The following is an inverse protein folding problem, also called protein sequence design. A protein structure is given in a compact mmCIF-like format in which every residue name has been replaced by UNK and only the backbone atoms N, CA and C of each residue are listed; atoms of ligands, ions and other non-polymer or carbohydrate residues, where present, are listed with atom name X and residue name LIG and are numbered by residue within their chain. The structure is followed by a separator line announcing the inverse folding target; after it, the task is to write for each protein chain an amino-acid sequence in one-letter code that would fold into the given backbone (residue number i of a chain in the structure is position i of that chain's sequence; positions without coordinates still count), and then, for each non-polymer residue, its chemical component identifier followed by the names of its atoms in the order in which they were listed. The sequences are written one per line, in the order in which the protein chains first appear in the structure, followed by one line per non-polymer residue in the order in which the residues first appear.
data_IF_059597072822
#
_entry.id   IF_059597072822
#
_cell.length_a   1.000
_cell.length_b   1.000
_cell.length_c   1.000
_cell.angle_alpha   90.00
_cell.angle_beta   90.00
_cell.angle_gamma   90.00
#
_symmetry.space_group_name_H-M   'P 1'
#
loop_
_entity.id
_entity.type
_entity.pdbx_description
1 polymer ?
#
# COMPACT_ATOMS: atom_id res chain seq x y z
N UNK A 1 35.16 20.63 -47.48
CA UNK A 1 34.59 20.45 -48.81
C UNK A 1 33.81 19.13 -48.60
N UNK A 2 32.74 19.14 -49.53
CA UNK A 2 31.69 18.02 -49.54
C UNK A 2 31.19 17.22 -48.71
N UNK A 3 29.87 16.84 -49.01
CA UNK A 3 28.75 17.21 -49.47
C UNK A 3 27.76 16.34 -48.72
N UNK A 4 26.46 16.83 -48.78
CA UNK A 4 24.93 16.29 -48.58
C UNK A 4 24.79 15.30 -49.04
N UNK A 5 23.96 14.60 -48.43
CA UNK A 5 22.76 13.78 -49.02
C UNK A 5 21.19 14.16 -47.89
N UNK A 6 20.43 14.60 -48.03
CA UNK A 6 19.18 14.24 -47.94
C UNK A 6 18.54 13.20 -48.95
N UNK A 7 17.62 12.44 -47.84
CA UNK A 7 16.76 11.36 -48.87
C UNK A 7 15.46 11.57 -48.17
N UNK A 8 14.86 11.71 -48.31
CA UNK A 8 13.05 12.28 -48.27
C UNK A 8 12.71 10.56 -48.94
N UNK A 9 11.96 10.57 -48.47
CA UNK A 9 10.80 9.30 -48.63
C UNK A 9 9.50 9.53 -47.45
N UNK A 10 8.76 9.71 -48.39
CA UNK A 10 7.05 9.56 -48.72
C UNK A 10 6.48 9.06 -48.52
N UNK A 11 5.02 9.92 -47.85
CA UNK A 11 4.22 9.82 -47.27
C UNK A 11 3.18 8.65 -48.29
N UNK A 12 2.52 7.82 -47.13
CA UNK A 12 1.62 6.62 -47.71
C UNK A 12 0.27 6.71 -47.26
N UNK A 13 -1.00 7.90 -47.96
CA UNK A 13 -2.06 7.85 -47.37
C UNK A 13 -2.70 6.39 -48.00
N UNK A 14 -3.46 5.53 -47.40
CA UNK A 14 -4.22 4.87 -47.85
C UNK A 14 -5.70 4.31 -46.96
N UNK A 15 -6.30 5.19 -47.37
CA UNK A 15 -7.94 5.00 -47.77
C UNK A 15 -8.62 4.56 -46.62
N UNK A 16 -9.98 5.20 -46.52
CA UNK A 16 -11.12 4.84 -45.62
C UNK A 16 -11.50 3.14 -45.86
N UNK A 17 -12.13 2.60 -45.08
CA UNK A 17 -12.88 1.51 -44.99
C UNK A 17 -14.13 1.68 -43.86
N UNK A 18 -15.36 2.15 -44.13
CA UNK A 18 -16.73 2.50 -43.46
C UNK A 18 -17.09 1.04 -43.63
N UNK A 19 -17.32 0.02 -42.50
CA UNK A 19 -18.37 -0.90 -42.63
C UNK A 19 -19.42 -0.71 -41.37
N UNK A 20 -20.70 -0.13 -41.61
CA UNK A 20 -21.62 0.32 -41.14
C UNK A 20 -22.38 -1.64 -40.88
N UNK A 21 -22.25 -1.64 -39.77
CA UNK A 21 -23.15 -2.63 -39.25
C UNK A 21 -24.13 -2.48 -38.32
N UNK A 22 -25.23 -2.38 -38.55
CA UNK A 22 -26.73 -2.18 -37.79
C UNK A 22 -26.87 -3.60 -36.48
N UNK A 23 -27.42 -2.99 -35.83
CA UNK A 23 -28.87 -3.33 -34.75
C UNK A 23 -28.79 -4.90 -35.26
N UNK A 24 -28.79 -5.15 -33.37
CA UNK A 24 -29.87 -5.90 -32.64
C UNK A 24 -30.18 -5.70 -31.01
N UNK A 25 -31.31 -4.69 -30.85
CA UNK A 25 -31.86 -5.24 -29.37
C UNK A 25 -32.32 -6.45 -29.29
N UNK A 26 -32.22 -7.04 -27.98
CA UNK A 26 -32.69 -8.17 -27.11
C UNK A 26 -32.75 -7.52 -25.80
N UNK A 27 -33.75 -6.63 -25.31
CA UNK A 27 -34.76 -6.87 -24.09
C UNK A 27 -34.32 -8.61 -23.56
N UNK A 28 -33.55 -8.57 -22.22
CA UNK A 28 -34.39 -10.41 -21.68
C UNK A 28 -33.67 -9.98 -20.02
N UNK A 29 -34.97 -9.62 -19.01
CA UNK A 29 -35.29 -9.42 -18.30
C UNK A 29 -35.17 -11.03 -17.26
N UNK A 30 -34.16 -10.77 -16.32
CA UNK A 30 -34.74 -12.04 -15.68
C UNK A 30 -34.28 -11.04 -13.69
N UNK A 31 -35.38 -11.13 -13.47
CA UNK A 31 -35.28 -10.95 -11.82
C UNK A 31 -34.80 -12.53 -11.09
N UNK A 32 -33.84 -12.61 -10.75
CA UNK A 32 -33.52 -13.21 -9.23
C UNK A 32 -33.38 -13.06 -7.98
N UNK A 33 -33.98 -12.46 -7.32
CA UNK A 33 -34.20 -12.69 -5.71
C UNK A 33 -33.01 -14.13 -5.14
N UNK A 34 -32.34 -13.68 -4.69
CA UNK A 34 -31.64 -15.08 -3.65
C UNK A 34 -31.30 -14.58 -2.69
N UNK A 35 -32.41 -14.45 -1.26
CA UNK A 35 -32.11 -14.48 -0.21
C UNK A 35 -31.95 -15.92 0.79
N UNK A 36 -31.10 -15.96 1.65
CA UNK A 36 -30.97 -17.23 2.33
C UNK A 36 -29.39 -17.59 2.14
N UNK A 37 -29.23 -17.70 3.52
CA UNK A 37 -28.06 -18.78 4.11
C UNK A 37 -27.41 -18.31 4.75
N UNK A 38 -27.99 -18.85 6.51
CA UNK A 38 -27.33 -18.21 7.46
C UNK A 38 -26.13 -19.83 7.81
N UNK A 39 -25.64 -19.97 8.11
CA UNK A 39 -24.31 -21.00 8.36
C UNK A 39 -23.85 -20.66 10.04
N UNK A 40 -24.75 -21.72 10.67
CA UNK A 40 -24.09 -21.90 12.07
C UNK A 40 -23.25 -22.74 11.41
N UNK A 41 -21.89 -22.45 12.18
CA UNK A 41 -21.04 -23.11 12.73
C UNK A 41 -19.80 -22.72 13.77
N UNK A 42 -20.52 -22.77 14.98
CA UNK A 42 -19.45 -23.30 15.72
C UNK A 42 -18.33 -23.01 16.16
N UNK A 43 -18.86 -22.74 17.66
CA UNK A 43 -17.60 -22.32 18.66
C UNK A 43 -16.52 -22.73 18.56
N UNK A 44 -15.12 -22.32 18.68
CA UNK A 44 -13.72 -22.76 19.56
C UNK A 44 -13.39 -21.61 19.66
N UNK A 45 -13.02 -21.73 20.87
CA UNK A 45 -12.29 -20.57 21.82
C UNK A 45 -10.75 -21.07 21.21
N UNK A 46 -10.40 -20.45 20.82
CA UNK A 46 -8.51 -20.26 20.55
C UNK A 46 -8.30 -18.68 19.99
N UNK A 47 -7.89 -17.77 21.07
CA UNK A 47 -7.94 -16.17 21.53
C UNK A 47 -6.78 -15.49 21.13
N UNK A 48 -6.27 -16.22 19.95
CA UNK A 48 -5.48 -15.33 19.28
C UNK A 48 -6.26 -14.17 17.81
N UNK A 49 -6.34 -13.12 17.88
CA UNK A 49 -6.88 -12.49 17.04
C UNK A 49 -6.15 -12.59 15.43
N UNK A 50 -6.41 -13.17 14.57
CA UNK A 50 -6.00 -13.80 13.40
C UNK A 50 -5.54 -12.40 12.61
N UNK A 51 -4.42 -12.35 11.62
CA UNK A 51 -4.18 -11.21 11.31
C UNK A 51 -5.52 -10.11 10.19
N UNK A 52 -6.29 -11.60 9.78
CA UNK A 52 -7.32 -11.36 9.14
C UNK A 52 -8.52 -10.89 9.58
N UNK A 53 -8.53 -10.75 10.96
CA UNK A 53 -9.42 -10.38 12.15
C UNK A 53 -9.27 -8.50 11.88
N UNK A 54 -8.10 -8.58 12.45
CA UNK A 54 -7.71 -6.92 12.39
C UNK A 54 -7.39 -5.96 11.15
N UNK A 55 -7.27 -7.13 10.01
CA UNK A 55 -7.68 -6.56 8.62
C UNK A 55 -8.73 -6.11 8.70
N UNK A 56 -10.40 -6.65 8.63
CA UNK A 56 -11.76 -6.51 8.59
C UNK A 56 -11.80 -5.55 9.35
N UNK A 57 -11.19 -5.09 10.67
CA UNK A 57 -12.02 -4.00 11.20
C UNK A 57 -11.32 -2.79 10.40
N UNK A 58 -10.23 -2.79 10.25
CA UNK A 58 -9.72 -1.54 9.49
C UNK A 58 -9.76 -1.27 8.23
N UNK A 59 -10.64 -2.24 6.99
CA UNK A 59 -10.99 -2.02 5.64
C UNK A 59 -12.71 -2.89 5.98
N UNK A 60 -13.00 -3.23 7.02
CA UNK A 60 -14.41 -3.70 6.46
C UNK A 60 -15.51 -2.48 6.86
N UNK A 61 -16.63 -2.03 5.73
CA UNK A 61 -17.32 -1.20 5.71
C UNK A 61 -18.53 -1.39 6.88
N UNK A 62 -18.62 -0.72 7.89
CA UNK A 62 -19.24 -0.75 8.61
C UNK A 62 -20.62 -0.31 7.61
N UNK A 63 -21.69 -1.55 7.77
CA UNK A 63 -22.99 -1.21 7.01
C UNK A 63 -23.53 -0.13 7.91
N UNK A 64 -23.73 1.37 8.03
CA UNK A 64 -24.48 1.81 8.39
C UNK A 64 -26.35 1.14 8.58
N UNK A 65 -26.56 0.96 9.53
CA UNK A 65 -28.28 0.45 9.66
C UNK A 65 -28.59 2.03 9.59
N UNK A 66 -29.63 2.21 8.51
CA UNK A 66 -30.42 3.53 8.58
C UNK A 66 -31.54 3.20 9.73
N UNK A 67 -31.34 3.86 10.42
CA UNK A 67 -32.22 3.86 12.08
C UNK A 67 -31.57 4.96 13.18
N UNK A 68 -30.34 5.23 13.36
CA UNK A 68 -29.67 5.60 14.80
C UNK A 68 -29.23 7.04 14.63
N UNK A 69 -29.98 7.74 15.14
CA UNK A 69 -30.06 9.29 15.23
C UNK A 69 -27.85 9.16 16.02
N UNK A 70 -27.10 9.37 15.43
CA UNK A 70 -25.87 9.11 15.83
C UNK A 70 -25.68 10.27 16.95
N UNK A 71 -25.72 10.43 18.02
CA UNK A 71 -24.88 11.51 19.11
C UNK A 71 -24.52 12.49 18.41
N UNK A 72 -24.41 14.07 18.75
CA UNK A 72 -23.39 14.84 18.36
C UNK A 72 -22.11 14.57 18.24
N UNK A 73 -21.19 15.13 17.06
CA UNK A 73 -20.18 14.86 17.68
C UNK A 73 -19.80 15.45 19.34
N UNK A 74 -18.93 15.09 19.78
CA UNK A 74 -18.28 15.46 21.02
C UNK A 74 -16.76 16.23 20.43
N UNK A 75 -16.78 17.45 20.08
CA UNK A 75 -15.53 18.10 19.78
C UNK A 75 -14.27 18.22 20.45
N UNK A 76 -13.89 16.67 20.96
CA UNK A 76 -12.53 16.01 20.97
C UNK A 76 -12.57 14.72 20.46
N UNK A 77 -12.91 14.85 19.07
CA UNK A 77 -12.72 13.69 17.93
C UNK A 77 -11.05 14.07 18.00
N UNK A 78 -9.99 13.11 18.45
CA UNK A 78 -8.66 12.45 17.43
C UNK A 78 -8.33 12.65 16.10
N UNK A 79 -7.71 13.66 16.02
CA UNK A 79 -7.92 14.19 13.99
C UNK A 79 -6.32 13.05 13.94
N UNK A 80 -7.08 11.64 13.57
CA UNK A 80 -5.63 10.99 13.03
C UNK A 80 -5.53 11.30 11.77
N UNK A 81 -3.89 11.68 11.43
CA UNK A 81 -3.56 11.93 10.19
C UNK A 81 -3.94 11.77 8.88
N UNK A 82 -3.66 12.05 7.86
CA UNK A 82 -4.20 11.19 6.51
C UNK A 82 -3.01 10.74 6.28
N UNK A 83 -3.28 9.30 5.48
CA UNK A 83 -1.94 8.47 4.83
C UNK A 83 -1.80 9.07 3.62
N UNK A 84 -0.42 9.02 3.06
CA UNK A 84 0.15 9.54 1.83
C UNK A 84 1.32 8.52 1.30
N UNK A 85 1.85 8.01 0.42
CA UNK A 85 2.27 6.86 0.03
C UNK A 85 3.60 7.88 -0.67
N UNK A 86 4.35 7.75 -0.25
CA UNK A 86 5.82 8.74 -0.54
C UNK A 86 5.91 8.41 -1.75
N UNK A 87 6.52 9.87 -2.68
CA UNK A 87 6.63 10.04 -3.98
C UNK A 87 8.05 8.74 -4.38
N UNK A 88 7.67 7.87 -5.44
CA UNK A 88 8.85 6.90 -5.55
C UNK A 88 8.83 5.46 -4.65
N UNK A 89 8.18 5.31 -3.80
CA UNK A 89 8.01 4.67 -2.83
C UNK A 89 6.80 3.86 -2.45
N UNK A 90 6.01 3.39 -3.77
CA UNK A 90 5.08 3.04 -3.78
C UNK A 90 4.86 1.84 -4.52
N UNK A 91 6.19 1.31 -5.07
CA UNK A 91 6.68 0.49 -5.68
C UNK A 91 8.15 0.13 -5.17
N UNK A 92 8.26 -1.27 -4.89
CA UNK A 92 9.72 -1.88 -4.65
C UNK A 92 9.76 -3.33 -5.73
N UNK A 93 10.59 -3.25 -6.76
CA UNK A 93 11.30 -3.78 -7.81
C UNK A 93 12.53 -4.35 -7.57
N UNK A 94 12.77 -5.80 -7.77
CA UNK A 94 14.03 -6.63 -7.15
C UNK A 94 14.46 -7.31 -8.87
N UNK A 95 15.45 -7.57 -8.88
CA UNK A 95 15.90 -7.61 -10.23
C UNK A 95 16.78 -8.75 -9.75
N UNK A 96 17.70 -9.84 -11.00
CA UNK A 96 18.30 -10.19 -10.98
C UNK A 96 19.60 -9.82 -10.21
N UNK A 97 20.53 -10.82 -9.60
CA UNK A 97 22.14 -10.47 -8.70
C UNK A 97 22.81 -9.93 -9.92
N UNK A 98 23.10 -8.43 -9.23
CA UNK A 98 24.06 -7.76 -10.19
C UNK A 98 23.26 -7.04 -11.45
N UNK A 99 22.02 -6.90 -11.49
CA UNK A 99 21.08 -6.29 -12.64
C UNK A 99 20.14 -5.43 -12.29
N UNK A 100 19.75 -4.01 -13.20
CA UNK A 100 18.76 -3.29 -12.66
C UNK A 100 17.52 -4.07 -12.88
N UNK A 101 16.14 -3.93 -12.06
CA UNK A 101 14.96 -4.26 -12.17
C UNK A 101 14.11 -4.07 -13.10
N UNK A 102 14.24 -3.85 -14.45
CA UNK A 102 13.40 -3.80 -15.33
C UNK A 102 13.81 -4.78 -16.54
N UNK A 103 13.05 -4.67 -16.92
CA UNK A 103 12.66 -5.82 -18.34
C UNK A 103 12.55 -7.19 -17.75
N UNK A 104 13.40 -8.09 -18.94
CA UNK A 104 13.72 -9.26 -18.76
C UNK A 104 14.63 -10.00 -17.01
N UNK A 105 15.27 -8.85 -16.63
CA UNK A 105 15.71 -8.93 -15.15
C UNK A 105 15.16 -8.80 -13.84
N UNK A 106 13.99 -8.54 -14.09
CA UNK A 106 13.20 -8.33 -13.09
C UNK A 106 12.53 -9.77 -12.50
N UNK A 107 12.82 -9.87 -11.52
CA UNK A 107 12.86 -10.91 -10.52
C UNK A 107 11.43 -11.33 -9.87
N UNK A 108 10.98 -9.79 -9.31
CA UNK A 108 9.40 -9.60 -8.67
C UNK A 108 9.66 -8.03 -8.41
N UNK A 109 7.65 -7.54 -8.15
CA UNK A 109 7.67 -6.31 -8.12
C UNK A 109 6.89 -6.27 -6.94
N UNK A 110 6.98 -5.31 -5.78
CA UNK A 110 5.66 -5.48 -5.16
C UNK A 110 4.86 -4.20 -5.06
N UNK A 111 3.48 -3.66 -4.84
CA UNK A 111 3.07 -2.53 -5.13
C UNK A 111 1.93 -2.19 -4.12
N UNK A 112 1.94 -1.20 -3.61
CA UNK A 112 0.77 -0.87 -2.10
C UNK A 112 -0.49 -0.31 -3.31
N UNK A 113 -1.40 -0.87 -2.95
CA UNK A 113 -2.63 -1.47 -3.48
C UNK A 113 -4.00 0.08 -2.66
N UNK A 114 -3.94 -0.16 -1.35
CA UNK A 114 -4.70 0.41 -0.20
C UNK A 114 -4.02 0.26 0.80
N UNK A 115 -4.64 1.25 1.75
CA UNK A 115 -4.10 1.98 3.29
C UNK A 115 -4.91 2.58 4.24
N UNK A 116 -4.95 2.12 5.10
CA UNK A 116 -5.67 2.28 6.18
C UNK A 116 -5.55 3.16 7.08
N UNK A 117 -5.93 3.67 8.27
CA UNK A 117 -5.81 4.48 9.39
C UNK A 117 -6.56 4.09 10.66
N UNK A 118 -5.92 4.05 11.91
CA UNK A 118 -6.95 4.54 13.00
C UNK A 118 -5.75 4.74 14.15
N UNK A 119 -6.26 5.77 15.13
CA UNK A 119 -5.69 5.95 16.27
C UNK A 119 -6.16 6.60 17.24
N UNK A 120 -5.28 5.84 18.35
CA UNK A 120 -5.78 5.81 19.68
C UNK A 120 -5.19 7.30 20.71
N UNK A 121 -5.70 7.65 21.15
CA UNK A 121 -4.56 8.90 22.34
C UNK A 121 -4.74 7.84 23.66
N UNK A 122 -3.54 7.73 24.63
CA UNK A 122 -3.70 7.70 25.72
C UNK A 122 -2.82 8.48 26.17
N UNK A 123 -3.20 9.11 27.33
CA UNK A 123 -2.34 10.32 28.19
C UNK A 123 -1.91 11.57 27.13
N UNK A 124 -0.43 11.71 27.24
CA UNK A 124 0.18 12.41 25.97
C UNK A 124 0.57 11.84 24.76
N UNK A 125 0.45 10.81 24.51
CA UNK A 125 1.20 10.08 23.38
C UNK A 125 0.00 9.46 22.48
N UNK A 126 -0.08 9.99 21.22
CA UNK A 126 -1.19 9.00 20.83
C UNK A 126 -0.62 7.46 19.79
N UNK A 127 -1.00 6.42 19.65
CA UNK A 127 -0.62 4.93 19.07
C UNK A 127 -1.36 5.36 17.44
N UNK A 128 -0.50 5.42 16.41
CA UNK A 128 -1.47 4.53 15.54
C UNK A 128 -1.43 3.39 14.82
N UNK A 129 -2.09 3.47 13.98
CA UNK A 129 -2.48 1.75 13.48
C UNK A 129 -2.64 1.95 12.50
N UNK A 130 -1.53 1.58 11.07
CA UNK A 130 -1.89 1.38 9.93
C UNK A 130 -2.04 0.30 9.07
N UNK A 131 -2.77 0.39 8.48
CA UNK A 131 -3.11 -1.17 7.61
C UNK A 131 -2.82 -0.85 6.07
N UNK A 132 -1.93 -1.90 5.62
CA UNK A 132 -1.04 -1.63 4.16
C UNK A 132 -1.61 -2.69 3.44
N UNK A 133 -2.27 -3.12 2.61
CA UNK A 133 -2.41 -3.58 1.58
C UNK A 133 -1.76 -3.40 0.36
N UNK A 134 -1.37 -4.56 -0.32
CA UNK A 134 -0.64 -4.56 -1.58
C UNK A 134 -0.80 -6.07 -2.41
N UNK A 135 0.02 -6.22 -3.62
CA UNK A 135 0.36 -7.34 -4.21
C UNK A 135 1.87 -7.60 -4.62
N UNK A 136 2.62 -8.47 -4.84
CA UNK A 136 3.65 -8.61 -5.23
C UNK A 136 3.26 -9.98 -6.93
N UNK A 137 4.00 -9.38 -7.66
CA UNK A 137 3.91 -10.07 -8.52
C UNK A 137 5.52 -10.90 -9.05
N UNK A 138 5.46 -11.73 -9.93
CA UNK A 138 6.95 -12.00 -10.07
C UNK A 138 7.12 -11.85 -11.61
N UNK A 139 8.47 -11.83 -11.73
CA UNK A 139 8.96 -11.11 -13.18
C UNK A 139 9.69 -12.07 -14.01
N UNK A 140 10.16 -11.68 -15.06
CA UNK A 140 10.70 -12.93 -15.73
C UNK A 140 11.58 -13.66 -15.58
N UNK A 141 12.79 -12.84 -14.55
CA UNK A 141 14.11 -13.59 -14.33
C UNK A 141 13.69 -14.61 -13.20
N UNK A 142 12.27 -14.73 -12.70
CA UNK A 142 12.34 -16.08 -11.97
C UNK A 142 11.47 -15.33 -10.76
N UNK A 143 10.80 -16.72 -10.24
CA UNK A 143 9.77 -16.49 -8.99
C UNK A 143 10.19 -17.38 -7.50
N UNK A 144 10.80 -16.48 -6.77
CA UNK A 144 11.17 -16.73 -5.70
C UNK A 144 10.25 -17.40 -4.82
N UNK A 145 10.32 -18.60 -4.21
CA UNK A 145 9.55 -19.00 -3.24
C UNK A 145 8.76 -17.90 -2.10
N UNK A 146 9.59 -17.35 -1.36
CA UNK A 146 9.65 -16.16 -0.80
C UNK A 146 9.92 -14.92 -1.21
N UNK A 147 9.34 -14.02 -0.63
CA UNK A 147 9.94 -12.48 -0.87
C UNK A 147 9.58 -11.76 0.38
N UNK A 148 10.26 -11.35 1.16
CA UNK A 148 10.05 -10.02 2.18
C UNK A 148 10.06 -8.93 1.67
N UNK A 149 8.98 -8.20 2.05
CA UNK A 149 8.18 -7.07 1.92
C UNK A 149 9.18 -5.68 2.96
N UNK A 150 10.05 -4.67 2.82
CA UNK A 150 10.60 -3.46 3.47
C UNK A 150 9.46 -2.70 3.79
N UNK A 151 8.42 -2.05 4.68
CA UNK A 151 7.48 -1.10 4.59
C UNK A 151 8.46 -0.03 5.67
N UNK A 152 8.35 1.50 5.65
CA UNK A 152 8.50 2.18 6.49
C UNK A 152 7.54 2.90 6.59
N UNK A 153 7.18 3.02 7.75
CA UNK A 153 5.73 4.19 7.97
C UNK A 153 6.61 5.59 9.17
N UNK A 154 6.16 6.36 8.65
CA UNK A 154 6.23 7.65 9.50
C UNK A 154 5.69 8.84 9.72
N UNK A 155 5.49 9.40 10.57
CA UNK A 155 4.60 10.79 11.14
C UNK A 155 5.49 11.79 10.74
N UNK A 156 5.32 12.42 9.48
CA UNK A 156 5.92 13.87 9.56
C UNK A 156 5.09 15.30 9.60
N UNK A 157 5.24 15.72 9.97
CA UNK A 157 4.96 17.40 9.84
C UNK A 157 5.11 18.35 8.97
N UNK A 158 3.85 18.05 8.17
CA UNK A 158 4.43 19.04 6.86
C UNK A 158 4.48 20.23 6.89
N UNK A 159 4.81 20.98 6.01
CA UNK A 159 5.43 22.63 5.64
C UNK A 159 6.82 22.64 4.81
N UNK A 160 7.05 24.39 5.08
CA UNK A 160 8.50 24.53 3.78
C UNK A 160 9.54 23.49 4.63
N UNK A 161 9.47 23.66 5.76
CA UNK A 161 10.83 22.27 6.54
C UNK A 161 9.56 20.86 7.20
N UNK A 162 9.91 20.00 5.76
CA UNK A 162 9.39 19.15 6.76
C UNK A 162 10.39 18.37 8.19
N UNK A 163 9.33 17.85 9.13
CA UNK A 163 10.05 17.49 10.19
C UNK A 163 9.40 16.37 10.28
N UNK A 164 10.62 15.13 10.62
CA UNK A 164 9.80 13.47 10.95
C UNK A 164 9.75 13.51 12.23
N UNK A 165 8.16 13.27 12.88
CA UNK A 165 8.21 12.71 14.31
C UNK A 165 8.11 11.78 14.86
N UNK A 166 7.99 10.89 14.12
CA UNK A 166 8.14 9.33 14.52
C UNK A 166 8.72 8.70 13.50
N UNK A 167 9.41 7.59 13.36
CA UNK A 167 9.50 6.11 12.48
C UNK A 167 9.54 5.03 12.83
N UNK A 168 8.81 4.16 11.77
CA UNK A 168 9.36 2.42 12.25
C UNK A 168 9.57 2.10 10.98
N UNK A 169 10.47 0.74 10.90
CA UNK A 169 9.87 -0.33 9.77
C UNK A 169 9.31 -1.47 10.31
N UNK A 170 8.74 -1.93 9.58
CA UNK A 170 7.59 -3.26 9.34
C UNK A 170 8.07 -3.74 7.73
N UNK A 171 8.20 -5.36 8.11
CA UNK A 171 8.65 -5.86 7.41
C UNK A 171 7.54 -6.90 7.60
N UNK A 172 7.21 -8.05 6.11
CA UNK A 172 6.41 -8.96 6.23
C UNK A 172 7.03 -10.03 5.02
N UNK A 173 6.79 -11.42 5.25
CA UNK A 173 6.95 -12.50 4.73
C UNK A 173 5.70 -12.77 3.66
N UNK A 174 6.19 -13.18 2.05
CA UNK A 174 5.14 -13.25 1.43
C UNK A 174 5.34 -15.03 0.73
N UNK A 175 5.20 -16.18 1.06
CA UNK A 175 4.83 -16.64 0.51
C UNK A 175 4.69 -17.05 -1.43
N UNK A 176 5.32 -17.39 -2.61
CA UNK A 176 4.49 -16.66 -3.45
C UNK A 176 4.40 -18.30 -4.19
N UNK A 177 2.79 -17.96 -4.84
CA UNK A 177 2.46 -19.42 -5.73
C UNK A 177 2.66 -19.56 -6.96
N UNK A 178 2.25 -20.67 -8.08
CA UNK A 178 2.01 -20.78 -9.59
C UNK A 178 2.04 -19.28 -9.95
N UNK A 179 0.04 -19.18 -9.55
CA UNK A 179 -0.18 -17.90 -10.35
C UNK A 179 1.20 -16.86 -10.38
N UNK A 180 2.07 -16.20 -9.55
CA UNK A 180 3.25 -15.37 -9.68
C UNK A 180 2.31 -13.82 -9.21
N UNK A 181 1.26 -14.14 -8.89
CA UNK A 181 0.67 -12.79 -8.41
C UNK A 181 0.10 -13.13 -6.47
N UNK A 182 0.51 -12.67 -6.19
CA UNK A 182 0.23 -12.76 -4.50
C UNK A 182 -0.36 -11.39 -3.54
N UNK A 183 -1.43 -11.22 -3.12
CA UNK A 183 -1.57 -10.29 -2.20
C UNK A 183 -1.14 -10.09 -0.96
N UNK A 184 -0.62 -8.99 -0.19
CA UNK A 184 0.30 -9.33 1.02
C UNK A 184 -0.56 -7.90 1.89
N UNK A 185 -0.21 -8.31 3.03
CA UNK A 185 -0.95 -7.39 4.03
C UNK A 185 -0.32 -6.92 5.09
N UNK A 186 0.01 -6.06 5.73
CA UNK A 186 0.72 -5.68 7.07
C UNK A 186 0.02 -4.55 7.88
N UNK A 187 -0.45 -5.34 9.09
CA UNK A 187 -0.35 -4.03 10.18
C UNK A 187 0.39 -3.05 11.21
N UNK A 188 0.71 -2.28 10.74
CA UNK A 188 1.91 -1.18 12.02
C UNK A 188 0.79 -1.14 12.90
N UNK A 189 0.95 -1.42 14.05
CA UNK A 189 0.33 -1.55 15.26
C UNK A 189 0.82 -0.54 16.12
N UNK A 190 2.25 -0.08 16.25
CA UNK A 190 2.65 0.09 17.32
C UNK A 190 3.68 1.39 17.26
N UNK A 191 3.11 2.33 16.18
CA UNK A 191 3.64 3.62 15.70
C UNK A 191 3.42 4.70 16.58
N UNK A 192 3.88 5.29 17.72
CA UNK A 192 3.96 5.63 18.76
C UNK A 192 4.14 7.12 18.48
N UNK A 193 3.75 8.02 18.98
CA UNK A 193 4.31 9.86 18.42
C UNK A 193 3.32 10.45 19.82
N UNK A 194 3.87 11.79 20.28
CA UNK A 194 3.15 12.93 21.10
C UNK A 194 2.49 13.71 20.53
N UNK A 195 1.36 13.75 21.67
CA UNK A 195 0.02 14.50 21.03
C UNK A 195 0.90 15.81 20.82
N UNK A 196 0.34 16.43 19.24
CA UNK A 196 0.64 17.80 18.58
C UNK A 196 0.28 18.58 20.04
N UNK A 197 1.07 20.08 19.91
CA UNK A 197 0.77 20.72 20.67
C UNK A 197 -0.84 21.90 19.38
N UNK A 198 -1.90 22.19 20.26
CA UNK A 198 -2.76 22.61 19.25
C UNK A 198 -3.18 22.17 18.03
N UNK A 199 -3.57 23.29 16.95
CA UNK A 199 -3.54 22.74 15.74
C UNK A 199 -2.35 22.58 14.91
N UNK A 200 -1.02 22.07 15.73
CA UNK A 200 -0.07 21.68 14.65
C UNK A 200 -0.41 20.05 14.18
N UNK A 201 -1.23 19.64 15.20
CA UNK A 201 -1.55 17.82 14.25
C UNK A 201 -2.58 17.70 12.78
N UNK A 202 -3.09 19.00 12.41
CA UNK A 202 -2.86 19.11 11.33
C UNK A 202 -2.42 19.29 10.30
N UNK A 203 -1.31 19.67 10.56
CA UNK A 203 0.11 19.72 9.76
C UNK A 203 0.62 18.00 9.80
N UNK A 204 0.23 17.26 10.19
CA UNK A 204 0.21 15.82 10.24
C UNK A 204 -0.15 15.14 9.02
N UNK A 205 0.88 14.09 8.40
CA UNK A 205 0.78 12.96 7.56
C UNK A 205 1.71 12.04 7.91
N UNK A 206 0.76 10.85 7.91
CA UNK A 206 1.56 9.45 7.57
C UNK A 206 2.28 9.18 6.49
N UNK A 207 3.30 9.07 6.45
CA UNK A 207 4.60 8.93 4.92
C UNK A 207 4.67 7.55 4.93
N UNK A 208 3.69 6.45 3.93
CA UNK A 208 4.36 4.96 3.79
C UNK A 208 5.26 5.05 2.96
N UNK A 209 5.77 3.47 2.88
CA UNK A 209 6.65 3.56 1.79
C UNK A 209 7.43 2.57 1.57
N UNK A 210 7.84 1.78 0.54
CA UNK A 210 8.46 0.36 0.59
C UNK A 210 10.43 1.02 0.58
N UNK A 211 11.23 0.75 1.74
CA UNK A 211 12.32 0.89 2.63
C UNK A 211 13.08 -0.72 2.14
N UNK A 212 13.94 -0.52 0.62
CA UNK A 212 14.89 -1.40 0.87
C UNK A 212 16.31 -1.49 1.64
N UNK A 213 16.33 -0.16 2.54
CA UNK A 213 17.44 0.15 2.91
C UNK A 213 17.33 -0.90 4.19
N UNK A 214 15.84 -1.58 4.65
CA UNK A 214 15.78 -1.84 5.75
C UNK A 214 15.99 -3.17 5.68
N UNK A 215 16.19 -3.93 4.73
CA UNK A 215 16.76 -4.92 4.45
C UNK A 215 18.63 -5.17 4.62
N UNK A 216 19.12 -3.99 4.88
CA UNK A 216 20.58 -4.06 5.20
C UNK A 216 20.80 -4.18 6.49
N UNK A 217 21.59 -4.70 7.07
CA UNK A 217 22.27 -4.62 8.56
C UNK A 217 22.52 -3.46 8.90
N UNK A 218 22.15 -3.11 10.02
CA UNK A 218 22.45 -1.65 10.60
C UNK A 218 23.97 -2.16 10.60
N UNK A 219 25.28 -0.69 9.95
CA UNK A 219 26.27 -1.04 10.52
C UNK A 219 26.54 -0.99 11.81
N UNK A 220 27.53 -1.98 12.58
CA UNK A 220 27.61 -2.09 13.70
C UNK A 220 28.24 -0.67 14.35
N UNK A 221 28.13 0.16 15.17
CA UNK A 221 28.78 1.30 15.99
C UNK A 221 30.18 0.30 15.60
N UNK A 222 30.68 1.44 14.94
CA UNK A 222 32.64 1.92 14.98
C UNK A 222 32.73 2.01 16.79
N UNK A 223 33.30 1.03 17.05
CA UNK A 223 33.99 0.99 18.68
C UNK A 223 34.19 2.25 18.42
N UNK A 224 34.42 3.37 19.74
CA UNK A 224 35.12 4.33 19.79
C UNK A 224 36.78 4.34 19.99
N UNK A 225 37.35 5.03 19.22
CA UNK A 225 38.99 4.32 19.26
C UNK A 225 39.27 5.21 20.26
N UNK A 226 39.67 4.47 21.16
CA UNK A 226 40.29 5.42 22.32
C UNK A 226 41.46 5.86 22.50
N UNK A 227 41.33 7.34 21.99
CA UNK A 227 42.34 7.78 21.84
C UNK A 227 43.53 8.08 23.20
N UNK A 228 44.94 6.92 22.93
CA UNK A 228 46.16 7.09 23.84
C UNK A 228 46.78 8.45 23.99
#
# INVERSE_FOLDING_TARGET
MMRNRLMMRTVGTGRAGRLRVALALTVAGALLSGCGGGSMFGASSDSSPSIGSRFSQLFGSKSQAVGETAPPPVDNELSCPPVSIRAGASTYAVAAPGKQPVGNDLRYQATITRTARDCTQTGDQITARIGILGRVIAGPAGNPPTVEIPLRVAVVQSGVQEKTIATKVYRTTVSMDESGSVPFSLVAEDLVYPVPPGAIGDSYIFYIGFDPQALTPEPKPKAARKKK
#
